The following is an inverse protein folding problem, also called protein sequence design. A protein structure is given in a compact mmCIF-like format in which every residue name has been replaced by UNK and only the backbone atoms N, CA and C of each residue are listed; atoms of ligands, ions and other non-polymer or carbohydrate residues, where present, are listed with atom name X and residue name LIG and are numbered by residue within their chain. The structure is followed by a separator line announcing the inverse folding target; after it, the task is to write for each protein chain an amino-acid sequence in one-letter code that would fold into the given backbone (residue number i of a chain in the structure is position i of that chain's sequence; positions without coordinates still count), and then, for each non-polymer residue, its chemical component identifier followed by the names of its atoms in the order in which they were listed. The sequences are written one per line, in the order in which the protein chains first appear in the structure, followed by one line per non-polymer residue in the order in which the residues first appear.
data_IF_590127971187
#
_entry.id   IF_590127971187
#
_cell.length_a   1.000
_cell.length_b   1.000
_cell.length_c   1.000
_cell.angle_alpha   90.00
_cell.angle_beta   90.00
_cell.angle_gamma   90.00
#
_symmetry.space_group_name_H-M   'P 1'
#
loop_
_entity.id
_entity.type
_entity.pdbx_description
1 polymer ?
#
# COMPACT_ATOMS: atom_id res chain seq x y z
N UNK A 1 -17.82 -5.00 -24.95
CA UNK A 1 -16.03 -5.49 -25.11
C UNK A 1 -15.34 -3.76 -25.58
N UNK A 2 -14.02 -3.82 -24.56
CA UNK A 2 -13.79 -2.68 -24.78
C UNK A 2 -12.93 -2.56 -26.04
N UNK A 3 -12.27 -1.30 -26.54
CA UNK A 3 -11.58 -1.44 -27.88
C UNK A 3 -9.75 -1.78 -27.38
N UNK A 4 -9.78 -2.09 -26.29
CA UNK A 4 -8.11 -2.39 -26.11
C UNK A 4 -8.25 -3.97 -25.81
N UNK A 5 -9.42 -4.49 -25.34
CA UNK A 5 -9.67 -6.22 -25.16
C UNK A 5 -9.68 -6.22 -27.13
N UNK A 6 -10.37 -6.05 -27.90
CA UNK A 6 -10.34 -6.42 -29.26
C UNK A 6 -8.76 -6.54 -29.97
N UNK A 7 -8.04 -4.74 -29.49
CA UNK A 7 -6.48 -5.12 -30.24
C UNK A 7 -5.75 -6.06 -29.30
N UNK A 8 -6.64 -6.33 -28.04
CA UNK A 8 -5.17 -7.81 -27.39
C UNK A 8 -5.74 -9.06 -28.25
N UNK A 9 -6.81 -9.35 -28.27
CA UNK A 9 -7.30 -10.26 -29.28
C UNK A 9 -6.72 -10.22 -30.58
N UNK A 10 -6.78 -9.29 -31.32
CA UNK A 10 -6.15 -9.00 -32.19
C UNK A 10 -5.01 -9.86 -32.60
N UNK A 11 -4.10 -8.78 -31.58
CA UNK A 11 -2.44 -8.91 -31.64
C UNK A 11 -2.25 -10.91 -31.05
N UNK A 12 -3.02 -11.59 -30.21
CA UNK A 12 -2.84 -12.93 -29.93
C UNK A 12 -3.04 -13.68 -30.82
N UNK A 13 -4.23 -13.46 -31.99
CA UNK A 13 -4.16 -14.06 -33.21
C UNK A 13 -2.84 -13.92 -34.02
N UNK A 14 -1.98 -12.40 -33.98
CA UNK A 14 -0.82 -12.60 -34.90
C UNK A 14 0.26 -12.68 -34.33
N UNK A 15 0.73 -12.22 -32.89
CA UNK A 15 1.37 -12.82 -32.24
C UNK A 15 2.32 -14.43 -32.39
N UNK A 16 3.23 -14.42 -32.50
CA UNK A 16 3.87 -16.30 -32.86
C UNK A 16 3.42 -16.89 -34.02
N UNK A 17 2.79 -15.95 -35.16
CA UNK A 17 2.59 -17.08 -36.55
C UNK A 17 3.63 -16.19 -37.49
N UNK A 18 4.59 -17.09 -38.07
CA UNK A 18 4.85 -17.60 -39.26
C UNK A 18 3.71 -17.47 -40.02
N UNK A 19 2.86 -17.89 -40.24
CA UNK A 19 1.93 -17.91 -41.17
C UNK A 19 1.37 -16.77 -41.71
N UNK A 20 0.57 -15.97 -42.14
CA UNK A 20 -0.26 -15.11 -42.76
C UNK A 20 -1.95 -15.42 -42.02
N UNK A 21 -2.71 -14.73 -41.45
CA UNK A 21 -3.71 -15.04 -41.33
C UNK A 21 -4.96 -14.11 -42.22
N UNK A 22 -5.92 -14.75 -42.52
CA UNK A 22 -6.78 -13.83 -44.01
C UNK A 22 -7.44 -12.80 -42.95
N UNK A 23 -8.07 -11.92 -43.45
CA UNK A 23 -9.03 -10.87 -42.97
C UNK A 23 -10.08 -11.25 -42.97
N UNK A 24 -10.83 -12.44 -43.61
CA UNK A 24 -12.57 -12.93 -43.15
C UNK A 24 -11.99 -13.57 -41.73
N UNK A 25 -11.15 -14.50 -41.89
CA UNK A 25 -10.62 -15.26 -40.37
C UNK A 25 -10.43 -14.05 -39.30
N UNK A 26 -9.61 -13.10 -39.46
CA UNK A 26 -9.85 -12.33 -38.27
C UNK A 26 -10.93 -11.73 -37.92
N UNK A 27 -11.79 -12.04 -39.01
CA UNK A 27 -12.99 -10.88 -38.87
C UNK A 27 -14.11 -12.33 -38.13
N UNK A 28 -14.20 -13.36 -38.12
CA UNK A 28 -14.91 -14.38 -37.67
C UNK A 28 -14.53 -14.60 -36.53
N UNK A 29 -12.97 -14.85 -36.09
CA UNK A 29 -12.21 -15.16 -34.80
C UNK A 29 -12.87 -13.97 -34.03
N UNK A 30 -12.72 -12.43 -34.77
CA UNK A 30 -12.94 -11.51 -33.28
C UNK A 30 -14.67 -11.20 -33.52
N UNK A 31 -15.13 -11.70 -34.04
CA UNK A 31 -16.45 -11.43 -33.80
C UNK A 31 -16.47 -9.77 -34.66
N UNK A 32 -16.31 -9.28 -35.52
CA UNK A 32 -16.18 -7.72 -35.70
C UNK A 32 -16.78 -7.18 -37.15
N UNK A 33 -16.76 -6.35 -37.43
CA UNK A 33 -17.19 -5.94 -38.89
C UNK A 33 -15.96 -5.60 -39.67
N UNK A 34 -15.68 -5.57 -40.59
CA UNK A 34 -14.92 -4.96 -41.74
C UNK A 34 -14.10 -3.52 -41.29
N UNK A 35 -14.81 -3.15 -40.75
CA UNK A 35 -14.63 -1.34 -40.41
C UNK A 35 -13.61 -1.38 -39.36
N UNK A 36 -14.20 -2.22 -38.46
CA UNK A 36 -13.90 -2.04 -36.77
C UNK A 36 -12.76 -2.92 -37.16
N UNK A 37 -12.20 -3.77 -37.86
CA UNK A 37 -10.91 -4.08 -38.02
C UNK A 37 -9.92 -3.33 -38.80
N UNK A 38 -10.26 -2.33 -39.60
CA UNK A 38 -9.60 -1.85 -40.22
C UNK A 38 -9.30 -0.59 -39.11
N UNK A 39 -9.90 -0.02 -38.14
CA UNK A 39 -9.68 1.08 -37.32
C UNK A 39 -8.70 -0.14 -36.73
N UNK A 40 -8.43 -1.24 -36.20
CA UNK A 40 -7.98 -1.90 -35.20
C UNK A 40 -6.23 -1.99 -35.42
N UNK A 41 -6.42 -2.79 -36.64
CA UNK A 41 -4.88 -2.72 -37.71
C UNK A 41 -4.54 -1.28 -37.90
N UNK A 42 -5.02 0.16 -38.19
CA UNK A 42 -4.45 1.09 -37.96
C UNK A 42 -4.06 1.61 -36.67
N UNK A 43 -4.72 1.28 -35.82
CA UNK A 43 -4.10 1.52 -34.70
C UNK A 43 -3.20 0.58 -34.05
N UNK A 44 -2.76 -0.22 -34.05
CA UNK A 44 -1.88 -1.39 -34.02
C UNK A 44 -0.54 -1.03 -34.49
N UNK A 45 -0.93 -0.37 -36.09
CA UNK A 45 0.52 -0.36 -36.61
C UNK A 45 0.71 1.44 -36.00
N UNK A 46 -0.07 2.44 -36.35
CA UNK A 46 0.05 3.61 -35.71
C UNK A 46 0.32 4.18 -33.94
N UNK A 47 -0.53 3.74 -33.57
CA UNK A 47 -0.37 4.20 -31.90
C UNK A 47 0.57 3.20 -31.43
N UNK A 48 0.67 2.05 -31.50
CA UNK A 48 1.24 0.95 -31.07
C UNK A 48 2.81 0.74 -31.95
N UNK A 49 3.39 1.01 -33.00
CA UNK A 49 4.49 0.91 -33.40
C UNK A 49 4.19 -0.46 -33.86
N UNK A 50 3.28 -1.47 -34.32
CA UNK A 50 3.38 -2.69 -34.55
C UNK A 50 3.88 -3.06 -35.92
N UNK A 51 4.92 -3.57 -36.11
CA UNK A 51 5.32 -4.00 -37.82
C UNK A 51 4.25 -4.90 -38.28
N UNK A 52 2.93 -4.40 -38.56
CA UNK A 52 1.81 -5.19 -38.95
C UNK A 52 1.84 -5.18 -40.27
N UNK A 53 2.30 -5.98 -41.48
CA UNK A 53 1.98 -5.92 -43.21
C UNK A 53 1.01 -6.95 -43.62
N UNK A 54 0.41 -6.80 -44.65
CA UNK A 54 -0.39 -7.06 -45.44
C UNK A 54 0.28 -8.29 -46.29
N UNK A 55 1.03 -8.87 -46.30
CA UNK A 55 1.25 -9.94 -47.11
C UNK A 55 0.40 -10.40 -48.39
N UNK A 56 1.07 -9.73 -49.72
CA UNK A 56 -0.10 -10.12 -50.81
C UNK A 56 0.13 -11.51 -51.14
N UNK A 57 1.30 -12.07 -51.51
CA UNK A 57 1.71 -13.44 -52.12
C UNK A 57 0.46 -14.77 -51.17
N UNK A 58 0.56 -14.42 -50.25
CA UNK A 58 -0.42 -15.31 -48.92
C UNK A 58 -1.55 -14.92 -48.67
N UNK A 59 -2.00 -13.97 -49.05
CA UNK A 59 -3.47 -12.83 -49.13
C UNK A 59 -3.83 -12.75 -47.37
N UNK A 60 -2.92 -12.25 -46.77
CA UNK A 60 -2.99 -11.84 -45.13
C UNK A 60 -2.01 -11.05 -44.23
N UNK A 61 -2.62 -11.61 -43.01
CA UNK A 61 -1.79 -10.67 -42.24
C UNK A 61 -0.49 -10.93 -41.25
N UNK A 62 0.37 -10.97 -41.32
CA UNK A 62 1.27 -10.77 -40.35
C UNK A 62 2.43 -9.94 -39.69
N UNK A 63 2.95 -10.17 -38.52
CA UNK A 63 3.79 -9.36 -38.50
C UNK A 63 5.28 -9.48 -39.20
N UNK A 64 5.71 -8.51 -39.47
CA UNK A 64 7.53 -8.18 -39.96
C UNK A 64 8.55 -8.52 -39.33
N UNK A 65 8.26 -9.85 -38.57
CA UNK A 65 9.65 -9.90 -37.74
C UNK A 65 10.15 -11.31 -38.19
N UNK A 66 11.46 -11.41 -37.79
CA UNK A 66 12.03 -13.14 -38.48
C UNK A 66 11.30 -14.39 -37.54
N UNK A 67 10.96 -14.17 -36.58
CA UNK A 67 10.25 -15.30 -35.81
C UNK A 67 8.31 -15.24 -35.45
N UNK A 68 8.15 -13.87 -35.98
CA UNK A 68 6.32 -13.83 -35.93
C UNK A 68 5.83 -12.91 -34.41
N UNK A 69 7.35 -13.20 -33.98
CA UNK A 69 6.92 -12.41 -32.50
C UNK A 69 7.07 -10.91 -32.26
N UNK A 70 6.02 -10.18 -32.17
CA UNK A 70 6.05 -8.74 -31.75
C UNK A 70 6.04 -8.42 -30.13
N UNK A 71 7.13 -7.90 -29.39
CA UNK A 71 6.32 -7.55 -27.73
C UNK A 71 5.84 -6.05 -28.10
N UNK A 72 4.48 -6.35 -28.21
CA UNK A 72 3.77 -4.68 -27.96
C UNK A 72 4.30 -4.09 -26.97
N UNK A 73 4.85 -2.73 -26.93
CA UNK A 73 5.22 -1.78 -26.34
C UNK A 73 3.85 -1.39 -25.21
N UNK A 74 3.58 -2.16 -24.32
CA UNK A 74 2.85 -1.72 -23.46
C UNK A 74 2.25 -2.93 -22.41
N UNK A 75 1.84 -2.80 -21.25
CA UNK A 75 1.08 -3.61 -20.07
C UNK A 75 -0.47 -3.67 -20.92
N UNK A 76 -0.60 -4.62 -21.17
CA UNK A 76 -1.68 -5.28 -21.64
C UNK A 76 -2.82 -5.34 -20.61
N UNK A 77 -3.43 -4.48 -20.33
CA UNK A 77 -4.30 -4.61 -19.63
C UNK A 77 -5.92 -4.42 -19.75
N UNK A 78 -6.66 -4.94 -19.26
CA UNK A 78 -8.23 -4.39 -19.16
C UNK A 78 -8.43 -3.25 -19.08
N UNK A 79 -9.77 -2.70 -19.17
CA UNK A 79 -9.77 -1.22 -18.93
C UNK A 79 -10.23 -1.28 -17.18
N UNK A 80 -10.77 -2.50 -16.47
CA UNK A 80 -11.00 -2.85 -15.40
C UNK A 80 -9.44 -2.79 -14.77
N UNK A 81 -8.65 -3.11 -15.08
CA UNK A 81 -7.41 -3.54 -14.88
C UNK A 81 -6.37 -2.27 -14.73
N UNK A 82 -6.87 -1.35 -15.74
CA UNK A 82 -6.10 -0.24 -15.83
C UNK A 82 -6.74 0.82 -15.05
N UNK A 83 -8.11 0.98 -14.50
CA UNK A 83 -8.52 1.65 -14.14
C UNK A 83 -8.15 1.24 -12.40
N UNK A 84 -7.92 -0.46 -12.07
CA UNK A 84 -7.59 -0.84 -10.94
C UNK A 84 -6.33 -0.58 -10.56
N UNK A 85 -4.90 -0.04 -11.68
CA UNK A 85 -3.79 0.22 -11.50
C UNK A 85 -3.75 2.21 -11.29
N UNK A 86 -4.54 2.66 -11.52
CA UNK A 86 -4.80 4.18 -11.38
C UNK A 86 -4.97 4.22 -10.21
N UNK A 87 -6.38 3.35 -9.33
CA UNK A 87 -6.63 3.55 -7.96
C UNK A 87 -5.43 3.03 -7.04
N UNK A 88 -4.90 2.08 -7.65
CA UNK A 88 -3.44 1.43 -6.82
C UNK A 88 -2.25 2.49 -6.71
N UNK A 89 -2.24 3.17 -8.13
CA UNK A 89 -1.08 4.44 -7.97
C UNK A 89 -1.44 5.72 -7.07
N UNK A 90 -2.79 5.88 -7.34
CA UNK A 90 -3.14 7.28 -6.57
C UNK A 90 -3.03 6.43 -5.13
N UNK A 91 -3.38 5.34 -4.80
CA UNK A 91 -3.21 5.13 -3.25
C UNK A 91 -2.23 5.41 -2.67
N UNK A 92 -1.02 4.40 -3.59
CA UNK A 92 0.35 4.31 -3.11
C UNK A 92 1.15 5.91 -3.04
N UNK A 93 0.35 7.17 -3.92
CA UNK A 93 0.78 8.30 -4.26
C UNK A 93 0.49 9.11 -2.75
N UNK A 94 -1.09 8.44 -2.60
CA UNK A 94 -1.78 9.23 -0.86
C UNK A 94 -0.72 8.48 0.12
N UNK A 95 -0.39 7.48 0.23
CA UNK A 95 0.33 6.80 1.36
C UNK A 95 1.44 7.36 1.82
N UNK A 96 2.09 7.39 0.52
CA UNK A 96 3.84 8.13 0.41
C UNK A 96 4.13 9.12 -0.57
N UNK A 97 4.24 9.76 -0.80
CA UNK A 97 3.99 10.85 -2.09
C UNK A 97 6.01 10.47 -1.99
N UNK A 98 6.07 10.56 -3.49
CA UNK A 98 7.85 10.53 -3.72
C UNK A 98 7.97 8.91 -4.08
N UNK A 99 7.60 7.86 -2.97
CA UNK A 99 8.03 6.77 -2.81
C UNK A 99 8.54 5.68 -3.89
N UNK A 100 7.60 5.80 -4.66
CA UNK A 100 7.74 5.07 -5.94
C UNK A 100 7.82 6.08 -7.56
N UNK A 101 8.01 7.18 -7.06
CA UNK A 101 7.37 8.03 -8.50
C UNK A 101 8.28 8.09 -9.72
N UNK A 102 9.82 7.96 -9.16
CA UNK A 102 10.56 7.33 -10.02
C UNK A 102 11.24 5.87 -11.21
N UNK A 103 10.40 5.39 -10.06
CA UNK A 103 9.78 3.58 -11.02
C UNK A 103 9.00 4.06 -11.61
N UNK A 104 7.82 4.45 -10.75
CA UNK A 104 6.43 4.49 -11.13
C UNK A 104 6.11 5.64 -12.53
N UNK A 105 6.37 7.07 -12.58
CA UNK A 105 6.63 7.66 -13.83
C UNK A 105 6.73 6.84 -15.18
N UNK A 106 7.52 6.24 -15.85
CA UNK A 106 7.58 5.54 -16.52
C UNK A 106 6.14 4.82 -16.87
N UNK A 107 5.72 3.80 -16.14
CA UNK A 107 4.30 3.10 -16.11
C UNK A 107 3.35 3.61 -16.45
N UNK A 108 3.31 4.95 -15.50
CA UNK A 108 2.04 5.87 -15.48
C UNK A 108 1.72 6.82 -16.70
N UNK A 109 3.22 7.19 -17.14
CA UNK A 109 2.90 7.39 -18.73
C UNK A 109 2.20 7.04 -19.47
N UNK A 110 2.85 5.85 -19.69
CA UNK A 110 2.30 4.51 -20.78
C UNK A 110 0.85 4.06 -20.29
N UNK A 111 0.43 3.84 -19.33
CA UNK A 111 -0.83 3.69 -18.44
C UNK A 111 -1.45 5.25 -19.30
N UNK A 112 -1.16 6.65 -19.18
CA UNK A 112 -1.86 7.75 -18.95
C UNK A 112 -2.32 8.13 -20.64
N UNK A 113 -1.41 7.49 -21.24
CA UNK A 113 -1.23 7.76 -22.53
C UNK A 113 -2.80 6.03 -23.15
N UNK A 114 -2.31 5.02 -23.34
CA UNK A 114 -3.46 4.79 -23.24
C UNK A 114 -4.68 4.48 -22.94
N UNK A 115 -5.07 5.18 -21.45
CA UNK A 115 -6.40 5.84 -21.41
C UNK A 115 -6.86 7.39 -22.23
N UNK A 116 -5.63 7.64 -22.53
CA UNK A 116 -6.15 9.05 -23.75
C UNK A 116 -7.08 8.20 -25.41
N UNK A 117 -5.87 7.12 -25.40
CA UNK A 117 -7.03 6.40 -26.75
C UNK A 117 -8.21 5.82 -26.72
N UNK A 118 -8.36 5.55 -25.22
CA UNK A 118 -9.58 4.88 -25.13
C UNK A 118 -10.89 5.96 -24.84
N UNK A 119 -10.77 7.13 -25.02
CA UNK A 119 -11.89 7.81 -24.83
C UNK A 119 -13.01 7.68 -23.35
N UNK A 120 -12.00 6.79 -22.56
CA UNK A 120 -12.44 6.34 -21.04
C UNK A 120 -12.11 7.79 -20.09
N UNK A 121 -12.47 9.14 -20.63
CA UNK A 121 -13.05 10.31 -19.65
C UNK A 121 -11.39 10.23 -19.17
N UNK A 122 -11.21 11.30 -20.12
CA UNK A 122 -9.28 11.88 -19.56
C UNK A 122 -9.19 12.08 -18.39
N UNK A 123 -8.23 11.58 -17.41
CA UNK A 123 -7.78 11.56 -16.32
C UNK A 123 -8.22 11.95 -15.00
N UNK A 124 -10.11 11.47 -14.96
CA UNK A 124 -10.50 12.16 -13.78
C UNK A 124 -11.05 11.29 -13.25
N UNK A 125 -10.94 10.14 -13.00
CA UNK A 125 -11.29 9.04 -12.41
C UNK A 125 -10.75 8.92 -10.94
N UNK A 126 -9.59 9.57 -10.65
CA UNK A 126 -8.42 9.89 -10.25
C UNK A 126 -8.92 11.03 -8.79
N UNK A 127 -10.05 12.39 -9.91
CA UNK A 127 -10.28 13.57 -9.32
C UNK A 127 -11.48 12.94 -8.28
N UNK A 128 -12.49 11.55 -8.69
CA UNK A 128 -13.41 10.95 -8.14
C UNK A 128 -13.53 10.69 -6.53
N UNK A 129 -11.82 10.07 -6.41
CA UNK A 129 -11.58 8.77 -5.59
C UNK A 129 -10.42 9.93 -4.69
N UNK A 130 -11.01 10.17 -3.54
CA UNK A 130 -10.20 11.14 -2.70
C UNK A 130 -9.73 10.61 -1.50
N UNK A 131 -8.61 10.07 -0.62
CA UNK A 131 -8.41 9.51 0.16
C UNK A 131 -7.88 11.28 1.10
N UNK A 132 -8.27 11.08 2.15
CA UNK A 132 -8.11 12.30 3.19
C UNK A 132 -6.97 11.54 4.41
N UNK A 133 -6.11 11.85 4.45
CA UNK A 133 -5.19 11.88 5.25
C UNK A 133 -5.51 12.43 6.46
N UNK A 134 -5.75 11.85 8.25
CA UNK A 134 -6.20 13.04 9.13
C UNK A 134 -4.84 12.81 10.04
N UNK A 135 -4.75 13.63 10.29
CA UNK A 135 -3.40 14.34 11.67
C UNK A 135 -1.66 13.94 10.95
N UNK A 136 -1.93 13.53 9.58
CA UNK A 136 -0.34 12.84 9.17
C UNK A 136 0.57 14.16 9.50
N UNK A 137 2.14 13.41 9.74
CA UNK A 137 3.04 14.20 10.07
C UNK A 137 3.48 14.59 8.55
N UNK A 138 4.55 15.90 8.72
CA UNK A 138 5.24 16.76 8.08
C UNK A 138 6.25 15.39 7.58
N UNK A 139 6.46 14.60 6.76
CA UNK A 139 7.39 14.04 6.51
C UNK A 139 8.63 14.48 5.89
N UNK A 140 9.69 14.67 6.28
CA UNK A 140 11.08 14.91 5.44
C UNK A 140 10.96 12.90 5.43
N UNK A 141 10.77 12.63 4.09
CA UNK A 141 11.17 11.39 3.42
C UNK A 141 12.69 11.41 2.95
N UNK A 142 13.65 12.40 2.95
CA UNK A 142 14.69 12.27 1.96
C UNK A 142 15.53 11.26 2.29
N UNK A 143 15.33 10.55 3.61
CA UNK A 143 15.82 9.57 3.43
C UNK A 143 14.80 7.72 3.44
N UNK A 144 13.94 8.04 2.82
CA UNK A 144 12.99 7.02 3.03
C UNK A 144 13.50 5.98 1.96
N UNK A 145 13.96 6.56 0.88
CA UNK A 145 14.46 5.73 -0.48
C UNK A 145 15.53 5.12 0.37
N UNK A 146 16.82 5.64 0.83
CA UNK A 146 17.64 5.06 1.27
C UNK A 146 17.57 3.81 2.66
N UNK A 147 16.46 4.12 3.49
CA UNK A 147 15.97 2.96 4.16
C UNK A 147 15.25 1.77 3.70
N UNK A 148 14.45 1.89 2.79
CA UNK A 148 13.53 1.28 1.82
C UNK A 148 14.75 0.35 0.85
N UNK A 149 15.33 0.94 0.32
CA UNK A 149 16.67 0.23 -0.37
C UNK A 149 17.19 -0.90 0.41
N UNK A 150 17.67 -0.40 1.69
CA UNK A 150 18.85 -1.28 2.65
C UNK A 150 17.68 -2.10 2.94
N UNK A 151 16.41 -2.27 2.91
CA UNK A 151 15.53 -3.31 3.67
C UNK A 151 15.53 -4.45 2.38
N UNK A 152 15.23 -4.02 1.14
CA UNK A 152 15.11 -4.62 0.35
C UNK A 152 16.65 -5.59 -0.36
N UNK A 153 17.68 -4.68 -0.29
CA UNK A 153 18.89 -5.40 -0.59
C UNK A 153 19.24 -5.94 0.26
N UNK A 154 18.90 -6.35 1.86
CA UNK A 154 19.34 -6.78 3.25
C UNK A 154 20.81 -6.17 3.34
N UNK A 155 21.25 -4.80 3.30
CA UNK A 155 22.31 -4.39 4.18
C UNK A 155 21.89 -3.15 5.37
N UNK A 156 23.03 -3.49 5.95
CA UNK A 156 22.91 -2.48 7.15
C UNK A 156 22.88 -1.17 6.89
N UNK A 157 22.61 -0.34 8.16
CA UNK A 157 22.22 1.23 8.27
C UNK A 157 22.99 1.73 9.37
N UNK A 158 23.92 2.35 8.73
CA UNK A 158 23.94 3.65 10.53
C UNK A 158 22.58 4.79 10.05
N UNK A 159 22.45 5.21 10.86
CA UNK A 159 21.13 6.52 10.95
C UNK A 159 21.36 6.94 11.83
N UNK A 160 21.38 8.36 12.26
CA UNK A 160 21.06 9.37 12.97
C UNK A 160 19.85 9.78 13.22
N UNK A 161 19.24 9.22 14.25
CA UNK A 161 18.31 8.75 15.19
C UNK A 161 17.74 10.01 16.27
N UNK A 162 16.52 10.95 15.50
CA UNK A 162 16.56 12.02 17.20
C UNK A 162 15.29 11.41 18.20
N UNK A 163 15.82 10.88 19.07
CA UNK A 163 14.22 10.53 19.77
C UNK A 163 13.70 11.80 20.50
N UNK A 164 12.41 11.89 20.53
CA UNK A 164 11.65 13.08 21.03
C UNK A 164 11.16 12.76 22.49
N UNK A 165 10.98 11.24 23.02
CA UNK A 165 10.51 11.65 23.92
C UNK A 165 12.01 12.12 24.97
N UNK A 166 13.64 11.90 24.83
CA UNK A 166 14.69 12.42 25.18
C UNK A 166 15.28 13.47 24.69
N UNK A 167 14.48 14.63 23.40
CA UNK A 167 14.82 15.31 22.59
C UNK A 167 16.64 15.35 22.14
N UNK A 168 16.78 13.63 21.78
CA UNK A 168 18.53 13.66 21.62
C UNK A 168 18.54 12.96 20.66
N UNK A 169 19.58 13.40 19.84
CA UNK A 169 19.78 12.90 18.61
C UNK A 169 21.29 11.79 18.65
N UNK A 170 20.93 10.31 18.02
CA UNK A 170 22.08 9.18 18.23
C UNK A 170 22.29 8.36 17.21
N UNK A 171 23.74 7.61 17.29
CA UNK A 171 23.78 7.35 15.94
C UNK A 171 23.37 5.76 16.26
N UNK A 172 23.23 5.02 15.45
CA UNK A 172 22.72 3.33 15.61
C UNK A 172 22.97 2.90 14.83
N UNK A 173 23.68 2.11 14.37
CA UNK A 173 23.93 0.51 13.79
C UNK A 173 22.89 0.00 13.91
N UNK A 174 22.22 -0.33 12.34
CA UNK A 174 21.17 -1.30 12.39
C UNK A 174 21.13 -2.06 11.43
N UNK A 175 20.51 -3.16 11.43
CA UNK A 175 20.08 -4.44 10.39
C UNK A 175 18.39 -4.53 10.15
N UNK A 176 18.09 -3.51 9.39
CA UNK A 176 16.54 -3.32 8.89
C UNK A 176 15.99 -4.63 8.52
N UNK A 177 14.97 -4.65 9.21
CA UNK A 177 14.16 -5.81 8.69
C UNK A 177 12.39 -6.21 7.97
N UNK A 178 12.32 -4.95 7.82
CA UNK A 178 10.72 -4.73 7.54
C UNK A 178 10.30 -2.91 7.82
N UNK A 179 9.60 -2.34 7.22
CA UNK A 179 8.68 -1.22 6.74
C UNK A 179 7.40 -1.69 7.17
N UNK A 180 6.93 -0.91 8.49
CA UNK A 180 5.51 -0.86 8.49
C UNK A 180 4.85 0.34 8.34
N UNK A 181 3.55 0.21 7.58
CA UNK A 181 3.02 1.48 7.80
C UNK A 181 2.16 1.62 8.64
N UNK A 182 1.69 2.43 9.50
CA UNK A 182 0.59 2.59 10.77
C UNK A 182 0.50 3.99 10.64
N UNK A 183 -1.04 4.23 10.72
CA UNK A 183 -1.93 5.50 10.75
C UNK A 183 -1.29 6.77 10.05
N UNK A 184 -1.17 7.09 9.34
CA UNK A 184 -0.47 7.55 8.34
C UNK A 184 1.19 7.86 8.20
N UNK A 185 1.89 6.90 9.52
CA UNK A 185 3.11 6.80 9.57
C UNK A 185 4.34 5.65 9.00
N UNK A 186 5.42 5.77 8.64
CA UNK A 186 5.94 5.04 8.35
C UNK A 186 7.28 4.31 9.59
N UNK A 187 7.18 3.01 9.70
CA UNK A 187 7.82 2.34 11.11
C UNK A 187 8.80 1.38 10.50
N UNK A 188 10.37 1.37 10.92
CA UNK A 188 11.12 0.92 10.54
C UNK A 188 11.65 -0.35 11.63
N UNK A 189 11.06 -1.84 11.58
CA UNK A 189 11.58 -2.43 12.58
C UNK A 189 12.99 -2.55 12.25
N UNK A 190 14.11 -2.85 13.00
CA UNK A 190 15.19 -3.12 13.03
C UNK A 190 16.23 -3.97 14.11
N UNK A 191 16.97 -4.33 13.93
CA UNK A 191 18.03 -5.04 15.11
C UNK A 191 19.14 -3.82 15.39
N UNK A 192 19.28 -3.38 16.43
CA UNK A 192 20.07 -2.47 16.96
C UNK A 192 21.02 -3.12 17.31
N UNK A 193 22.09 -2.80 16.62
CA UNK A 193 23.39 -3.76 17.11
C UNK A 193 23.92 -2.92 18.47
N UNK A 194 24.07 -1.80 18.76
CA UNK A 194 24.19 -1.65 20.14
C UNK A 194 23.49 -1.56 21.51
N UNK A 195 21.83 -2.05 20.89
CA UNK A 195 21.42 -2.22 21.96
C UNK A 195 21.00 -3.89 21.78
N UNK A 196 21.67 -4.41 21.03
CA UNK A 196 21.53 -5.90 20.95
C UNK A 196 20.33 -6.32 20.90
N UNK A 197 19.51 -5.95 20.29
CA UNK A 197 17.51 -6.04 20.36
C UNK A 197 16.87 -5.80 19.49
N UNK A 198 15.70 -5.99 19.19
CA UNK A 198 15.05 -5.34 18.16
C UNK A 198 14.17 -3.95 18.35
N UNK A 199 14.21 -3.41 17.98
CA UNK A 199 13.61 -1.74 18.02
C UNK A 199 12.57 -1.40 16.71
N UNK A 200 11.63 -0.83 17.09
CA UNK A 200 10.85 0.25 16.37
C UNK A 200 11.28 1.55 16.20
N UNK A 201 11.57 2.20 14.55
CA UNK A 201 12.54 3.47 14.59
C UNK A 201 11.18 4.02 13.46
N UNK A 202 10.83 5.40 14.40
CA UNK A 202 9.95 6.30 13.11
C UNK A 202 10.67 6.53 12.42
N UNK A 203 10.34 6.62 10.71
CA UNK A 203 11.14 6.92 9.60
C UNK A 203 11.62 7.95 9.37
N UNK A 204 10.38 9.25 10.06
CA UNK A 204 10.60 10.63 10.13
C UNK A 204 11.23 11.27 10.91
N UNK A 205 11.71 10.43 11.86
CA UNK A 205 12.77 10.72 13.05
C UNK A 205 14.07 10.22 12.75
N UNK A 206 13.92 9.69 11.31
CA UNK A 206 15.63 9.42 10.94
C UNK A 206 16.54 10.68 10.13
N UNK A 207 17.14 11.44 10.73
CA UNK A 207 18.23 12.19 10.19
C UNK A 207 19.05 12.27 9.16
N UNK A 208 19.84 11.16 9.01
CA UNK A 208 20.65 10.70 8.30
C UNK A 208 20.40 9.45 8.28
N UNK A 209 20.66 8.65 7.00
CA UNK A 209 20.49 7.36 6.61
C UNK A 209 21.75 7.01 5.96
N UNK A 210 22.73 5.64 6.29
CA UNK A 210 23.88 5.50 5.14
C UNK A 210 24.02 3.92 5.07
N UNK A 211 23.79 3.63 3.92
CA UNK A 211 23.73 1.91 4.12
C UNK A 211 25.13 1.09 3.70
N UNK A 212 25.45 0.56 4.59
CA UNK A 212 26.61 0.29 4.54
C UNK A 212 27.30 -0.83 3.66
N UNK A 213 27.98 -1.28 3.11
CA UNK A 213 28.31 -2.68 2.25
C UNK A 213 28.50 -3.96 3.42
N UNK A 214 27.66 -3.88 4.02
CA UNK A 214 27.13 -5.58 5.00
C UNK A 214 26.42 -5.77 5.33
N UNK A 215 25.93 -7.16 4.71
CA UNK A 215 24.58 -8.01 4.98
C UNK A 215 24.45 -7.50 6.30
N UNK A 216 22.65 -7.56 6.22
CA UNK A 216 21.82 -7.10 7.59
C UNK A 216 21.77 -8.54 8.05
N UNK A 217 21.45 -8.81 9.36
CA UNK A 217 21.73 -9.69 10.44
C UNK A 217 19.89 -9.99 10.23
N UNK A 218 19.84 -11.13 9.58
CA UNK A 218 18.27 -11.66 9.02
C UNK A 218 17.65 -12.06 10.99
N UNK A 219 16.47 -11.98 11.01
CA UNK A 219 15.66 -13.02 11.82
C UNK A 219 14.04 -13.44 11.40
N UNK A 220 14.37 -14.77 11.85
CA UNK A 220 12.95 -15.16 11.29
C UNK A 220 11.74 -14.42 11.64
N UNK A 221 10.80 -14.56 10.72
CA UNK A 221 9.47 -13.82 10.48
C UNK A 221 8.61 -14.17 11.69
N UNK A 222 8.80 -15.25 12.67
CA UNK A 222 8.08 -15.55 13.73
C UNK A 222 8.53 -14.73 15.06
N UNK A 223 9.97 -14.69 14.61
CA UNK A 223 10.66 -13.73 15.90
C UNK A 223 10.01 -12.60 15.77
N UNK A 224 10.10 -11.70 14.58
CA UNK A 224 9.24 -10.26 14.34
C UNK A 224 8.29 -10.57 14.59
N UNK A 225 7.47 -11.37 14.11
CA UNK A 225 5.86 -11.27 14.40
C UNK A 225 5.33 -11.57 15.94
N UNK A 226 6.32 -12.41 16.71
CA UNK A 226 5.84 -12.39 18.09
C UNK A 226 5.96 -11.00 18.86
N UNK A 227 7.54 -10.49 18.58
CA UNK A 227 7.95 -9.35 19.40
C UNK A 227 7.25 -7.95 18.94
N UNK A 228 6.46 -7.47 17.52
CA UNK A 228 6.25 -6.49 16.69
C UNK A 228 4.94 -6.65 16.57
N UNK A 229 3.94 -7.62 16.25
CA UNK A 229 2.47 -7.59 16.32
C UNK A 229 1.41 -8.08 17.73
N UNK A 230 2.09 -8.57 18.68
CA UNK A 230 1.30 -9.86 19.29
C UNK A 230 0.48 -8.87 20.03
N UNK A 231 0.52 -7.21 20.26
CA UNK A 231 -0.05 -6.62 21.34
C UNK A 231 -0.83 -5.30 20.61
N UNK A 232 -1.81 -4.55 21.02
CA UNK A 232 -2.34 -3.46 20.43
C UNK A 232 -1.34 -2.50 19.91
N UNK A 233 -1.43 -1.34 18.74
CA UNK A 233 -0.55 -0.50 19.18
C UNK A 233 0.77 -0.72 18.09
N UNK A 234 1.86 0.19 17.94
CA UNK A 234 2.80 0.13 16.77
C UNK A 234 4.15 -0.06 18.06
N UNK A 235 3.80 -0.21 19.20
CA UNK A 235 4.92 -0.32 20.10
C UNK A 235 4.51 -1.87 20.62
N UNK A 236 4.43 -2.30 19.87
CA UNK A 236 3.66 -4.08 20.03
C UNK A 236 4.89 -4.49 20.86
N UNK A 237 4.66 -5.32 21.72
CA UNK A 237 5.37 -6.37 22.64
C UNK A 237 4.36 -7.64 23.00
N UNK A 238 5.02 -8.63 23.65
CA UNK A 238 4.39 -9.40 24.41
C UNK A 238 2.91 -8.68 25.07
N UNK A 239 1.91 -9.59 24.91
CA UNK A 239 0.62 -8.49 25.82
C UNK A 239 1.28 -8.52 27.06
N UNK A 240 1.11 -7.84 27.84
CA UNK A 240 1.53 -7.94 29.53
C UNK A 240 0.18 -7.67 29.71
N UNK A 241 -1.01 -7.71 29.61
CA UNK A 241 -2.59 -7.15 30.10
C UNK A 241 -3.34 -7.73 28.54
N UNK A 242 -4.98 -8.05 29.04
CA UNK A 242 -6.03 -7.34 28.39
C UNK A 242 -6.59 -6.23 29.15
N UNK A 243 -7.10 -5.31 27.60
CA UNK A 243 -7.67 -4.48 28.47
C UNK A 243 -9.38 -4.75 27.75
N UNK A 244 -10.32 -4.44 29.22
CA UNK A 244 -12.07 -4.85 28.74
C UNK A 244 -12.68 -3.41 28.49
N UNK A 245 -13.09 -2.97 27.70
CA UNK A 245 -13.16 -1.52 27.05
C UNK A 245 -14.79 -2.03 26.89
N UNK A 246 -15.63 -0.87 27.24
CA UNK A 246 -17.00 -0.54 27.17
C UNK A 246 -17.63 0.41 27.20
N UNK A 247 -18.43 0.30 25.93
CA UNK A 247 -18.58 1.36 25.12
C UNK A 247 -20.40 1.33 25.63
N UNK A 248 -20.51 2.47 25.14
CA UNK A 248 -22.25 3.14 25.16
C UNK A 248 -23.02 2.41 24.45
N UNK A 249 -24.16 2.36 24.27
CA UNK A 249 -25.44 1.68 23.64
C UNK A 249 -25.30 2.40 22.10
N UNK A 250 -25.10 3.90 22.21
CA UNK A 250 -24.98 4.96 20.80
C UNK A 250 -23.47 4.50 20.52
N UNK A 251 -22.47 4.21 20.74
CA UNK A 251 -20.57 3.91 20.13
C UNK A 251 -21.12 3.09 19.90
N UNK A 252 -21.59 1.93 20.35
CA UNK A 252 -21.26 0.31 20.19
C UNK A 252 -21.88 0.31 18.43
N UNK A 253 -22.58 0.85 17.76
CA UNK A 253 -23.52 0.80 16.68
C UNK A 253 -21.81 1.08 15.46
N UNK A 254 -21.05 1.32 15.91
CA UNK A 254 -20.01 2.19 15.24
C UNK A 254 -18.82 0.78 15.54
N UNK A 255 -18.37 0.95 16.72
CA UNK A 255 -17.20 0.06 17.39
C UNK A 255 -17.45 -1.26 16.86
N UNK A 256 -18.82 -1.73 17.39
CA UNK A 256 -18.67 -2.97 16.84
C UNK A 256 -17.90 -3.77 15.13
N UNK A 257 -18.20 -2.86 14.47
CA UNK A 257 -18.03 -3.09 13.32
C UNK A 257 -16.17 -2.94 12.83
N UNK A 258 -15.92 -2.45 14.30
CA UNK A 258 -14.36 -1.79 13.97
C UNK A 258 -12.94 -3.00 14.44
N UNK A 259 -12.05 -3.57 13.71
CA UNK A 259 -11.27 -4.63 14.27
C UNK A 259 -9.94 -3.44 15.13
N UNK A 260 -9.60 -3.49 16.17
CA UNK A 260 -8.80 -2.99 16.55
C UNK A 260 -7.45 -3.81 16.69
N UNK A 261 -7.57 -5.00 17.25
CA UNK A 261 -6.84 -6.00 17.29
C UNK A 261 -6.83 -7.71 16.25
N UNK A 262 -6.69 -7.85 16.01
CA UNK A 262 -6.60 -9.41 15.11
C UNK A 262 -7.56 -10.32 16.17
N UNK A 263 -6.44 -10.77 17.58
CA UNK A 263 -7.20 -11.15 18.44
C UNK A 263 -8.09 -10.82 18.82
N UNK A 264 -8.75 -9.72 18.87
CA UNK A 264 -9.98 -8.87 19.93
C UNK A 264 -11.09 -9.88 20.25
N UNK A 265 -11.25 -9.71 21.40
CA UNK A 265 -12.86 -10.75 21.96
C UNK A 265 -14.18 -9.59 22.08
N UNK A 266 -15.07 -9.87 21.80
CA UNK A 266 -16.35 -8.84 21.72
C UNK A 266 -17.58 -10.17 22.30
N UNK A 267 -18.25 -8.50 22.71
CA UNK A 267 -19.89 -9.24 23.23
C UNK A 267 -20.97 -8.03 22.93
N UNK A 268 -22.33 -7.81 22.64
CA UNK A 268 -23.12 -7.44 23.34
C UNK A 268 -23.69 -7.76 24.30
N UNK A 269 -24.04 -6.61 25.42
CA UNK A 269 -24.35 -7.17 26.60
C UNK A 269 -26.45 -7.03 26.51
N UNK A 270 -27.11 -6.95 27.57
CA UNK A 270 -28.47 -7.00 27.03
C UNK A 270 -28.99 -5.43 27.19
N UNK A 271 -28.16 -5.11 27.48
CA UNK A 271 -28.67 -3.05 27.66
C UNK A 271 -28.61 -2.60 26.03
N UNK A 272 -27.48 -2.82 25.43
CA UNK A 272 -27.51 -2.86 24.28
C UNK A 272 -25.38 -2.20 24.34
N UNK A 273 -25.13 -2.11 25.38
CA UNK A 273 -23.67 -1.56 25.56
C UNK A 273 -22.73 -2.84 24.71
N UNK A 274 -21.81 -2.25 24.01
CA UNK A 274 -20.61 -3.27 23.98
C UNK A 274 -19.32 -3.39 24.71
N UNK A 275 -18.80 -4.99 24.58
CA UNK A 275 -17.72 -4.59 25.38
C UNK A 275 -16.22 -5.70 24.44
N UNK A 276 -15.26 -4.96 24.49
CA UNK A 276 -13.92 -5.09 23.53
C UNK A 276 -13.36 -5.37 24.40
N UNK A 277 -12.61 -6.90 24.53
CA UNK A 277 -11.55 -7.22 24.73
C UNK A 277 -10.06 -7.03 24.19
N UNK A 278 -9.31 -6.22 24.39
CA UNK A 278 -8.31 -6.56 23.75
C UNK A 278 -6.54 -6.53 24.37
N UNK A 279 -5.84 -7.41 23.78
CA UNK A 279 -4.13 -7.98 24.21
C UNK A 279 -3.64 -6.55 24.19
N UNK A 280 -3.10 -5.85 25.48
CA UNK A 280 -1.99 -5.05 25.15
C UNK A 280 -0.59 -5.06 25.40
N UNK A 281 0.53 -4.28 25.27
CA UNK A 281 1.60 -4.15 25.61
C UNK A 281 1.95 -3.32 26.22
N UNK A 282 1.57 -1.85 25.80
CA UNK A 282 2.16 -0.56 26.31
C UNK A 282 0.70 0.32 26.10
N UNK A 283 0.61 0.93 27.50
CA UNK A 283 -0.91 1.35 27.52
C UNK A 283 -1.09 2.53 26.77
N UNK A 284 0.07 3.10 26.34
CA UNK A 284 0.02 5.08 25.54
C UNK A 284 -0.86 4.90 24.62
N UNK A 285 -0.69 4.44 23.77
CA UNK A 285 -1.45 4.25 22.37
C UNK A 285 -3.37 3.96 22.54
N UNK A 286 -3.54 3.15 23.08
CA UNK A 286 -4.47 2.76 24.12
C UNK A 286 -5.25 3.45 24.87
N UNK A 287 -4.71 4.46 25.64
CA UNK A 287 -5.39 5.57 26.72
C UNK A 287 -5.45 6.66 25.43
N UNK A 288 -4.44 6.76 24.57
CA UNK A 288 -4.97 7.95 23.57
C UNK A 288 -6.74 7.64 22.65
N UNK A 289 -6.63 6.29 22.23
CA UNK A 289 -7.63 5.74 21.90
C UNK A 289 -9.03 5.73 22.45
N UNK A 290 -9.06 5.49 23.34
CA UNK A 290 -9.75 5.42 24.64
C UNK A 290 -10.37 7.19 25.04
N UNK A 291 -9.45 7.87 25.31
CA UNK A 291 -9.67 9.16 25.44
C UNK A 291 -10.45 10.15 24.12
N UNK A 292 -10.01 9.78 23.14
CA UNK A 292 -10.91 9.75 21.74
C UNK A 292 -12.84 9.56 21.63
N UNK A 293 -12.98 8.68 22.62
CA UNK A 293 -14.43 8.23 22.64
C UNK A 293 -15.02 9.27 23.60
N UNK A 294 -14.10 9.52 24.57
CA UNK A 294 -14.40 10.74 26.08
C UNK A 294 -15.95 9.90 26.96
N UNK A 295 -17.00 10.46 27.22
CA UNK A 295 -17.95 9.05 27.80
C UNK A 295 -18.65 8.38 27.28
N UNK A 296 -17.88 8.14 26.08
CA UNK A 296 -18.78 6.92 25.59
C UNK A 296 -17.87 5.26 25.42
N UNK A 297 -17.07 5.75 26.15
CA UNK A 297 -16.14 4.28 26.88
C UNK A 297 -15.84 4.79 28.50
N UNK A 298 -16.22 3.39 28.96
CA UNK A 298 -15.43 2.63 30.19
C UNK A 298 -14.61 1.96 30.20
N UNK A 299 -13.35 1.59 30.83
CA UNK A 299 -12.56 0.94 31.22
C UNK A 299 -12.69 -0.01 32.05
N UNK A 300 -13.01 -1.25 32.04
CA UNK A 300 -13.60 -2.21 33.26
C UNK A 300 -12.62 -2.62 33.55
N UNK A 301 -11.72 -3.34 33.12
CA UNK A 301 -10.36 -3.56 33.17
C UNK A 301 -9.14 -3.41 32.31
N UNK A 302 -7.97 -3.44 32.75
CA UNK A 302 -7.65 -3.61 34.49
C UNK A 302 -7.24 -2.39 34.84
N UNK A 303 -7.57 -2.51 36.62
CA UNK A 303 -7.56 -1.54 37.29
C UNK A 303 -6.24 -0.56 36.84
N UNK A 304 -5.20 -1.14 36.97
CA UNK A 304 -3.93 0.16 36.34
C UNK A 304 -4.34 0.82 35.13
N UNK A 305 -5.38 0.01 34.08
CA UNK A 305 -4.78 1.15 32.91
C UNK A 305 -6.29 2.07 33.52
N UNK A 306 -7.33 1.55 33.84
CA UNK A 306 -8.50 2.64 34.87
C UNK A 306 -7.74 3.68 35.15
N UNK A 307 -7.20 3.60 36.02
CA UNK A 307 -6.11 4.31 36.90
C UNK A 307 -5.45 5.52 36.12
N UNK A 308 -4.62 4.94 34.96
CA UNK A 308 -4.07 5.86 33.80
C UNK A 308 -5.08 6.29 33.62
N UNK A 309 -6.23 6.05 32.59
CA UNK A 309 -7.10 6.86 31.97
C UNK A 309 -7.22 7.86 32.98
N UNK A 310 -8.30 7.45 34.02
CA UNK A 310 -8.27 8.54 34.57
C UNK A 310 -7.50 10.25 35.13
N UNK A 311 -6.29 9.22 35.53
CA UNK A 311 -5.51 10.89 35.23
C UNK A 311 -4.92 11.88 34.45
N UNK A 312 -5.47 11.17 32.95
CA UNK A 312 -5.54 12.05 32.17
C UNK A 312 -6.86 12.68 31.86
N UNK A 313 -7.89 12.47 32.41
CA UNK A 313 -9.22 12.51 32.07
C UNK A 313 -9.30 13.80 33.21
N UNK A 314 -8.31 13.91 34.73
CA UNK A 314 -7.99 14.88 35.84
C UNK A 314 -7.50 15.96 35.21
N UNK A 315 -6.04 15.34 34.64
CA UNK A 315 -5.33 16.83 33.72
C UNK A 315 -6.00 17.26 32.90
N UNK A 316 -6.70 16.92 31.93
CA UNK A 316 -7.51 17.50 30.89
C UNK A 316 -8.91 18.29 31.36
N UNK A 317 -9.23 18.08 32.27
CA UNK A 317 -10.23 18.91 33.16
C UNK A 317 -10.20 19.90 33.82
N UNK A 318 -8.66 19.98 34.25
CA UNK A 318 -7.93 21.05 34.86
C UNK A 318 -7.32 22.18 33.56
N UNK A 319 -7.36 21.81 32.49
CA UNK A 319 -6.80 22.55 31.65
C UNK A 319 -8.27 24.04 31.35
N UNK A 320 -9.60 22.93 31.42
CA UNK A 320 -10.72 23.91 31.11
C UNK A 320 -11.30 24.53 32.20
N UNK A 321 -11.01 24.51 33.72
CA UNK A 321 -11.46 25.01 34.71
C UNK A 321 -11.69 24.20 35.67
#
# INVERSE_FOLDING_TARGET
MSKLDDLYRLHRLLDGRRSTISRQALMDELEISRSKLTRLITDLRNKLGAPLIFDTAYGGYRYDTADGHHPLPGLWFTSAELHALITLNHLLQTLQPGLLDSALAPIRTRIDALLQTEHLGSGEAHKRIRILSMAARTKDLRHFQSVAGAVLQRKRLIIQYYNRDRSQTSEREISPQRLTHYRDNWYLDAWCHQKKGLRIFAVECIRQATTLDKPAKTLPDTTLNRQLASAYGIFAGQPVATAILRFTAHRARWVADETWHPEQQSRWLEDGRYELSIPYSNDKELIMDILKYGADVEVIAPDALKAAVKIQLDRARGQYG
#
